data_IF_232702663123
#
_entry.id   IF_232702663123
#
_cell.length_a   1.000
_cell.length_b   1.000
_cell.length_c   1.000
_cell.angle_alpha   90.00
_cell.angle_beta   90.00
_cell.angle_gamma   90.00
#
_symmetry.space_group_name_H-M   'P 1'
#
loop_
_entity.id
_entity.type
_entity.pdbx_description
1 polymer ?
#
# COMPACT_ATOMS: atom_id res chain seq x y z
N UNK A 1 -18.80 -2.02 -16.51
CA UNK A 1 -18.46 -1.06 -17.15
C UNK A 1 -17.56 0.17 -16.81
N UNK A 2 -18.56 1.51 -16.05
CA UNK A 2 -18.11 2.67 -15.48
C UNK A 2 -16.65 2.90 -14.86
N UNK A 3 -16.68 1.86 -13.53
CA UNK A 3 -15.44 1.83 -12.43
C UNK A 3 -14.57 1.10 -13.08
N UNK A 4 -14.70 0.11 -14.53
CA UNK A 4 -13.10 -0.40 -15.13
C UNK A 4 -12.74 0.58 -16.13
N UNK A 5 -13.84 1.60 -16.42
CA UNK A 5 -13.03 2.87 -17.64
C UNK A 5 -12.48 4.00 -16.61
N UNK A 6 -13.46 4.25 -15.00
CA UNK A 6 -12.27 5.00 -14.10
C UNK A 6 -10.99 4.29 -13.59
N UNK A 7 -11.02 3.44 -13.60
CA UNK A 7 -10.09 2.57 -13.09
C UNK A 7 -8.62 2.99 -14.13
N UNK A 8 -9.13 2.82 -15.31
CA UNK A 8 -8.09 2.70 -16.61
C UNK A 8 -7.81 4.33 -16.38
N UNK A 9 -8.39 5.44 -16.20
CA UNK A 9 -8.00 6.42 -16.42
C UNK A 9 -7.35 6.69 -15.30
N UNK A 10 -7.54 6.82 -14.10
CA UNK A 10 -6.84 6.76 -13.02
C UNK A 10 -5.43 6.43 -12.73
N UNK A 11 -5.47 4.97 -13.18
CA UNK A 11 -4.36 4.08 -13.70
C UNK A 11 -3.15 4.36 -14.87
N UNK A 12 -3.47 5.66 -15.33
CA UNK A 12 -2.82 6.23 -16.72
C UNK A 12 -1.20 5.99 -16.10
N UNK A 13 -0.60 5.73 -17.14
CA UNK A 13 0.92 5.25 -16.29
C UNK A 13 1.78 7.09 -16.83
N UNK A 14 1.04 7.78 -17.46
CA UNK A 14 1.75 9.58 -17.95
C UNK A 14 0.56 10.13 -18.69
N UNK A 15 0.93 11.62 -18.73
CA UNK A 15 -0.50 11.88 -19.79
C UNK A 15 -1.00 11.76 -21.09
N UNK A 16 0.25 11.25 -21.84
CA UNK A 16 -0.25 10.53 -22.89
C UNK A 16 -0.83 9.23 -23.02
N UNK A 17 -1.42 8.40 -22.46
CA UNK A 17 -1.66 7.42 -21.59
C UNK A 17 -3.41 7.62 -21.08
N UNK A 18 -3.22 8.79 -20.65
CA UNK A 18 -4.63 9.08 -19.91
C UNK A 18 -5.44 9.88 -20.77
N UNK A 19 -4.33 10.66 -21.75
CA UNK A 19 -5.16 11.36 -23.07
C UNK A 19 -6.16 10.06 -24.01
N UNK A 20 -5.55 9.58 -24.55
CA UNK A 20 -6.02 8.33 -25.43
C UNK A 20 -7.01 7.74 -24.28
N UNK A 21 -6.66 7.33 -23.63
CA UNK A 21 -8.14 6.37 -22.57
C UNK A 21 -9.00 7.57 -22.03
N UNK A 22 -9.25 8.56 -22.10
CA UNK A 22 -9.77 9.78 -22.29
C UNK A 22 -10.69 9.91 -22.94
N UNK A 23 -9.99 9.91 -24.63
CA UNK A 23 -10.95 10.32 -25.39
C UNK A 23 -11.57 8.79 -25.92
N UNK A 24 -10.88 8.01 -25.89
CA UNK A 24 -12.21 6.43 -25.87
C UNK A 24 -12.73 6.22 -25.05
N UNK A 25 -13.23 6.68 -23.68
CA UNK A 25 -14.38 6.42 -23.03
C UNK A 25 -15.10 6.99 -22.85
N UNK A 26 -14.74 8.52 -23.11
CA UNK A 26 -15.85 9.59 -23.43
C UNK A 26 -16.72 9.59 -24.48
N UNK A 27 -16.08 9.05 -25.79
CA UNK A 27 -16.59 8.63 -27.17
C UNK A 27 -17.60 7.01 -26.66
N UNK A 28 -17.34 6.41 -25.72
CA UNK A 28 -17.68 5.07 -25.33
C UNK A 28 -19.17 5.70 -24.88
N UNK A 29 -18.99 6.53 -23.26
CA UNK A 29 -19.94 7.19 -22.57
C UNK A 29 -20.45 8.09 -23.39
N UNK A 30 -20.50 8.88 -24.19
CA UNK A 30 -21.21 10.09 -25.29
C UNK A 30 -22.42 8.84 -26.00
N UNK A 31 -22.03 7.54 -26.49
CA UNK A 31 -23.06 6.53 -26.81
C UNK A 31 -23.95 5.72 -25.95
N UNK A 32 -24.14 6.34 -24.44
CA UNK A 32 -24.85 5.72 -23.78
C UNK A 32 -25.87 6.87 -23.50
N UNK A 33 -26.94 6.95 -23.85
CA UNK A 33 -27.82 8.18 -23.50
C UNK A 33 -28.12 7.90 -21.68
N UNK A 34 -28.01 6.61 -21.24
CA UNK A 34 -28.38 6.62 -19.50
C UNK A 34 -27.53 7.36 -19.36
N UNK A 35 -26.38 8.13 -19.80
CA UNK A 35 -24.96 8.10 -19.27
C UNK A 35 -24.30 9.42 -19.53
N UNK A 36 -25.92 10.62 -19.84
CA UNK A 36 -25.13 11.57 -19.87
C UNK A 36 -25.08 12.56 -19.00
N UNK A 37 -26.31 12.15 -17.74
CA UNK A 37 -25.68 13.16 -16.71
C UNK A 37 -24.92 13.08 -16.03
N UNK A 38 -23.85 11.46 -15.62
CA UNK A 38 -23.22 11.24 -15.10
C UNK A 38 -21.54 11.59 -16.02
N UNK A 39 -21.99 11.57 -17.47
CA UNK A 39 -20.97 12.16 -17.63
C UNK A 39 -20.65 13.43 -18.00
N UNK A 40 -21.67 14.42 -17.83
CA UNK A 40 -21.76 15.83 -17.41
C UNK A 40 -21.00 16.04 -16.68
N UNK A 41 -21.25 14.98 -14.96
CA UNK A 41 -20.97 15.50 -13.56
C UNK A 41 -19.88 15.29 -13.53
N UNK A 42 -18.91 14.23 -14.31
CA UNK A 42 -17.53 13.46 -14.37
C UNK A 42 -16.52 14.55 -15.15
N UNK A 43 -16.64 15.36 -15.82
CA UNK A 43 -15.87 16.25 -16.66
C UNK A 43 -16.28 17.67 -15.81
N UNK A 44 -17.25 18.07 -15.07
CA UNK A 44 -16.85 18.84 -14.90
C UNK A 44 -16.72 18.89 -13.26
N UNK A 45 -16.36 18.01 -12.25
CA UNK A 45 -15.88 17.67 -11.05
C UNK A 45 -14.77 16.89 -11.00
N UNK A 46 -14.72 15.91 -12.31
CA UNK A 46 -13.54 14.87 -12.04
C UNK A 46 -12.60 15.66 -12.92
N UNK A 47 -12.65 16.00 -14.49
CA UNK A 47 -11.50 16.18 -15.29
C UNK A 47 -11.06 18.44 -15.31
N UNK A 48 -12.23 18.59 -14.88
CA UNK A 48 -12.10 20.57 -15.20
C UNK A 48 -11.82 20.82 -13.77
N UNK A 49 -12.38 20.07 -12.81
CA UNK A 49 -12.93 20.37 -11.24
C UNK A 49 -11.87 20.69 -10.66
N UNK A 50 -12.18 20.86 -8.89
CA UNK A 50 -10.94 20.91 -7.80
C UNK A 50 -10.23 19.55 -7.79
N UNK A 51 -10.92 18.83 -8.26
CA UNK A 51 -10.26 17.19 -8.00
C UNK A 51 -9.62 16.27 -9.34
N UNK A 52 -9.74 17.19 -10.44
CA UNK A 52 -8.82 16.97 -11.41
C UNK A 52 -7.69 16.26 -11.16
N UNK A 53 -6.57 16.39 -10.28
CA UNK A 53 -5.54 15.70 -10.15
C UNK A 53 -5.70 14.32 -8.88
N UNK A 54 -6.54 13.47 -9.51
CA UNK A 54 -6.80 12.49 -9.08
C UNK A 54 -6.25 11.05 -9.66
N UNK A 55 -5.56 11.53 -11.04
CA UNK A 55 -5.02 10.37 -11.51
C UNK A 55 -3.49 9.98 -10.99
N UNK A 56 -2.53 8.77 -11.15
CA UNK A 56 -1.81 8.29 -10.60
C UNK A 56 -0.02 8.77 -10.42
N UNK A 57 -0.74 9.40 -11.78
CA UNK A 57 0.74 10.01 -12.42
C UNK A 57 1.06 11.37 -11.75
N UNK A 58 -0.57 11.81 -11.75
CA UNK A 58 -0.36 13.40 -10.73
C UNK A 58 -0.11 13.47 -9.66
N UNK A 59 0.18 12.61 -9.02
CA UNK A 59 0.73 12.35 -7.46
C UNK A 59 1.53 11.58 -7.10
N UNK A 60 2.78 12.14 -5.80
CA UNK A 60 3.99 11.26 -5.62
C UNK A 60 2.96 9.67 -5.49
N UNK A 61 4.08 8.74 -5.46
CA UNK A 61 4.14 7.01 -5.53
C UNK A 61 3.46 6.66 -4.44
N UNK A 62 2.47 6.02 -4.03
CA UNK A 62 1.89 5.26 -3.22
C UNK A 62 1.31 6.49 -2.19
N UNK A 63 1.12 7.61 -2.94
CA UNK A 63 -0.48 8.63 -1.62
C UNK A 63 -1.69 7.98 -2.27
N UNK A 64 -2.74 7.99 -1.20
CA UNK A 64 -3.81 7.15 -1.28
C UNK A 64 -4.79 7.62 -2.76
N UNK A 65 -4.89 6.84 -3.95
CA UNK A 65 -5.43 7.09 -5.15
C UNK A 65 -6.83 6.34 -4.33
N UNK A 66 -7.24 6.20 -3.42
CA UNK A 66 -8.51 5.57 -3.34
C UNK A 66 -9.28 6.10 -2.15
N UNK A 67 -10.24 6.34 -1.44
CA UNK A 67 -10.97 6.72 -0.56
C UNK A 67 -10.83 5.32 0.46
N UNK A 68 -10.33 4.16 0.38
CA UNK A 68 -9.76 2.76 1.34
C UNK A 68 -9.60 3.24 2.54
N UNK A 69 -8.80 4.47 2.61
CA UNK A 69 -8.29 4.00 4.12
C UNK A 69 -9.25 5.06 5.00
N UNK A 70 -10.60 5.55 4.44
CA UNK A 70 -11.39 6.48 4.88
C UNK A 70 -12.51 5.34 5.16
N UNK A 71 -12.60 4.76 3.95
CA UNK A 71 -14.04 3.91 4.04
C UNK A 71 -13.23 2.75 5.15
N UNK A 72 -12.20 2.38 5.03
CA UNK A 72 -11.86 1.34 6.13
C UNK A 72 -11.90 1.52 7.70
N UNK A 73 -11.38 2.79 8.07
CA UNK A 73 -11.58 4.25 9.10
C UNK A 73 -13.01 3.80 9.47
N UNK A 74 -13.89 4.39 8.81
CA UNK A 74 -15.46 4.68 9.20
C UNK A 74 -16.21 3.11 9.34
N UNK A 75 -15.67 1.98 8.66
CA UNK A 75 -16.59 0.81 9.19
C UNK A 75 -15.58 0.50 10.14
N UNK A 76 -14.53 0.33 11.01
CA UNK A 76 -14.03 -0.04 11.85
C UNK A 76 -14.44 0.92 12.91
N UNK A 77 -14.87 2.09 12.50
CA UNK A 77 -15.09 2.95 13.87
C UNK A 77 -16.79 2.58 14.14
N UNK A 78 -17.70 2.48 12.54
CA UNK A 78 -18.73 1.86 13.27
C UNK A 78 -19.42 0.78 14.07
N UNK A 79 -18.05 -0.29 13.60
CA UNK A 79 -18.18 -1.35 13.97
C UNK A 79 -17.69 -1.40 15.19
N UNK A 80 -16.72 -0.61 16.21
CA UNK A 80 -15.88 -0.88 17.58
C UNK A 80 -16.70 0.01 18.08
N UNK A 81 -17.13 1.60 17.80
CA UNK A 81 -17.54 2.69 18.73
C UNK A 81 -19.04 2.53 18.68
N UNK A 82 -19.61 2.47 17.73
CA UNK A 82 -21.21 3.03 17.31
C UNK A 82 -21.65 1.73 17.35
N UNK A 83 -21.23 0.54 16.80
CA UNK A 83 -22.16 -0.57 16.78
C UNK A 83 -23.33 -0.27 15.87
N UNK A 84 -22.85 0.63 14.81
CA UNK A 84 -24.36 0.85 14.25
C UNK A 84 -25.20 1.39 14.37
N UNK A 85 -25.26 2.08 15.75
CA UNK A 85 -26.63 2.44 16.21
C UNK A 85 -26.61 4.25 15.71
N UNK A 86 -27.79 4.69 15.31
CA UNK A 86 -27.84 6.05 15.20
C UNK A 86 -27.35 7.10 16.61
N UNK A 87 -27.03 8.01 16.62
CA UNK A 87 -26.45 8.51 18.18
C UNK A 87 -26.79 10.36 17.80
N UNK A 88 -26.94 11.34 18.62
CA UNK A 88 -26.92 12.18 19.14
C UNK A 88 -25.70 13.16 19.10
N UNK A 89 -25.51 14.43 18.18
CA UNK A 89 -24.08 15.21 17.73
C UNK A 89 -23.69 15.36 18.89
N UNK A 90 -24.06 15.54 20.36
CA UNK A 90 -23.49 15.09 21.85
C UNK A 90 -22.87 13.60 22.28
N UNK A 91 -23.58 13.07 21.59
CA UNK A 91 -23.04 11.93 22.29
C UNK A 91 -21.79 11.11 21.33
N UNK A 92 -22.41 11.51 19.94
CA UNK A 92 -21.05 11.32 19.32
C UNK A 92 -19.58 11.90 19.85
N UNK A 93 -19.88 13.47 20.06
CA UNK A 93 -18.43 13.76 20.99
C UNK A 93 -17.74 13.10 22.10
N UNK A 94 -18.79 12.61 22.98
CA UNK A 94 -18.61 12.24 24.59
C UNK A 94 -17.89 11.15 23.37
N UNK A 95 -18.62 10.15 22.76
CA UNK A 95 -17.75 8.64 22.32
C UNK A 95 -16.57 9.12 21.60
N UNK A 96 -16.46 10.13 21.24
CA UNK A 96 -15.14 10.51 20.37
C UNK A 96 -14.14 10.83 21.56
N UNK A 97 -14.43 11.33 22.14
CA UNK A 97 -13.42 12.00 23.78
C UNK A 97 -13.11 11.08 24.46
N UNK A 98 -13.95 10.04 25.46
CA UNK A 98 -14.29 9.37 26.11
C UNK A 98 -13.11 7.85 25.73
N UNK A 99 -14.04 7.55 24.58
CA UNK A 99 -13.28 5.72 23.66
C UNK A 99 -12.78 6.31 22.77
N UNK A 100 -12.77 6.85 22.10
CA UNK A 100 -11.93 6.71 20.67
C UNK A 100 -10.46 7.44 20.92
N UNK A 101 -10.69 8.49 21.19
CA UNK A 101 -9.30 9.02 21.76
C UNK A 101 -8.32 8.09 22.15
N UNK A 102 -8.57 8.13 23.61
CA UNK A 102 -7.69 6.96 24.52
C UNK A 102 -7.08 6.14 23.46
N UNK A 103 -7.72 5.09 22.89
CA UNK A 103 -7.57 3.91 21.87
C UNK A 103 -6.51 4.53 20.97
N UNK A 104 -6.79 5.35 20.30
CA UNK A 104 -6.27 5.60 19.17
C UNK A 104 -4.42 6.76 19.51
N UNK A 105 -4.65 7.32 20.69
CA UNK A 105 -3.46 8.08 21.27
C UNK A 105 -2.59 7.50 22.40
N UNK A 106 -2.85 5.87 23.11
CA UNK A 106 -2.19 5.27 23.14
C UNK A 106 -1.87 3.58 22.40
N UNK A 107 -1.83 4.28 20.76
CA UNK A 107 -1.19 3.48 20.06
C UNK A 107 0.13 3.89 19.97
N UNK A 108 0.68 3.14 20.53
CA UNK A 108 2.52 2.83 20.31
C UNK A 108 3.14 2.47 18.96
N UNK A 109 2.06 2.91 17.97
CA UNK A 109 2.44 2.12 16.54
C UNK A 109 3.90 3.51 15.57
N UNK A 110 4.88 2.88 15.66
CA UNK A 110 5.83 3.81 15.08
C UNK A 110 5.40 4.34 13.83
N UNK A 111 5.48 5.35 13.07
CA UNK A 111 4.97 5.86 12.09
C UNK A 111 6.37 5.35 10.86
N UNK A 112 5.92 4.99 9.94
CA UNK A 112 6.50 4.56 9.74
C UNK A 112 7.02 5.13 7.61
N UNK A 113 8.00 6.21 7.11
CA UNK A 113 7.69 6.28 5.55
C UNK A 113 7.64 5.49 4.72
N UNK A 114 8.38 4.06 5.25
CA UNK A 114 8.71 3.28 3.72
C UNK A 114 7.66 2.09 4.26
N UNK A 115 6.76 1.57 3.29
CA UNK A 115 5.78 0.88 2.94
C UNK A 115 6.45 -0.77 3.32
N UNK A 116 6.62 -1.43 3.86
CA UNK A 116 6.68 -3.12 3.58
C UNK A 116 5.90 -3.72 3.09
N UNK A 117 6.87 -4.90 1.94
CA UNK A 117 6.14 -5.48 1.09
C UNK A 117 4.93 -6.10 1.91
N UNK A 118 4.00 -6.38 1.63
CA UNK A 118 3.18 -7.22 2.12
C UNK A 118 3.01 -8.48 1.46
N UNK A 119 2.73 -9.60 1.73
CA UNK A 119 2.63 -11.08 1.23
C UNK A 119 1.87 -10.76 0.00
N UNK A 120 1.32 -10.21 -0.47
CA UNK A 120 0.74 -10.57 -2.02
C UNK A 120 1.66 -10.02 -3.01
N UNK A 121 2.78 -8.47 -2.70
CA UNK A 121 3.97 -8.16 -3.29
C UNK A 121 4.87 -9.58 -3.29
N UNK A 122 5.14 -9.93 -2.26
CA UNK A 122 5.92 -11.29 -2.24
C UNK A 122 6.05 -12.38 -3.05
N UNK A 123 4.40 -12.69 -2.98
CA UNK A 123 4.17 -13.53 -3.57
C UNK A 123 3.97 -13.81 -5.59
N UNK A 124 3.77 -12.56 -5.26
CA UNK A 124 3.99 -11.70 -7.05
C UNK A 124 5.10 -12.00 -7.40
N UNK A 125 6.40 -11.90 -6.52
CA UNK A 125 7.92 -11.43 -6.88
C UNK A 125 8.07 -12.75 -7.33
N UNK A 126 7.94 -13.91 -6.33
CA UNK A 126 8.14 -15.33 -6.94
C UNK A 126 7.43 -15.76 -7.93
N UNK A 127 6.66 -15.55 -8.94
CA UNK A 127 6.52 -15.58 -9.79
C UNK A 127 7.11 -14.69 -10.77
N UNK A 128 7.65 -13.84 -10.95
CA UNK A 128 8.46 -13.52 -12.20
C UNK A 128 9.96 -14.11 -12.28
N UNK A 129 10.18 -14.07 -13.53
CA UNK A 129 11.44 -15.14 -13.87
C UNK A 129 12.67 -14.23 -13.84
N UNK A 130 13.49 -14.84 -13.31
CA UNK A 130 14.88 -13.91 -12.86
C UNK A 130 15.31 -13.68 -14.27
N UNK A 131 15.71 -14.40 -15.79
CA UNK A 131 16.02 -13.96 -16.28
C UNK A 131 15.07 -12.72 -17.41
N UNK A 132 14.43 -12.54 -16.48
CA UNK A 132 13.47 -11.12 -17.45
C UNK A 132 13.98 -9.63 -16.96
N UNK A 133 14.88 -9.66 -15.95
CA UNK A 133 15.67 -8.69 -15.81
C UNK A 133 17.04 -8.52 -16.11
N UNK A 134 17.64 -6.55 -15.95
CA UNK A 134 18.99 -7.17 -16.88
C UNK A 134 19.56 -5.73 -15.62
N UNK A 135 20.76 -5.54 -15.42
CA UNK A 135 21.21 -4.20 -15.33
C UNK A 135 21.68 -3.10 -16.20
N UNK A 136 21.55 -2.56 -15.92
CA UNK A 136 22.06 -1.16 -17.37
C UNK A 136 23.31 -1.09 -16.88
N UNK A 137 24.03 -1.50 -18.57
CA UNK A 137 25.50 -1.39 -18.93
C UNK A 137 25.55 0.20 -18.10
N UNK A 138 25.25 1.22 -18.66
CA UNK A 138 25.89 2.61 -18.11
C UNK A 138 25.48 2.97 -16.16
N UNK A 139 24.53 2.24 -15.81
CA UNK A 139 24.47 3.06 -14.32
C UNK A 139 23.77 1.61 -13.99
N UNK A 140 24.34 0.69 -12.40
CA UNK A 140 24.59 -0.66 -11.76
C UNK A 140 22.97 -0.42 -11.23
N UNK A 141 22.81 1.07 -10.91
CA UNK A 141 21.52 0.93 -10.38
C UNK A 141 20.66 1.29 -10.71
N UNK A 142 20.28 0.83 -12.10
CA UNK A 142 19.29 0.85 -13.14
C UNK A 142 19.02 -0.59 -13.17
N UNK A 143 18.34 -1.19 -13.46
CA UNK A 143 17.85 -2.10 -13.96
C UNK A 143 15.93 -2.32 -14.27
N UNK A 144 16.29 -2.88 -15.52
CA UNK A 144 15.12 -3.10 -16.43
C UNK A 144 14.47 -4.41 -16.21
N UNK A 145 13.46 -4.82 -16.60
CA UNK A 145 12.34 -5.30 -16.09
C UNK A 145 11.91 -5.66 -17.49
N UNK A 146 11.69 -6.76 -18.66
CA UNK A 146 10.82 -6.68 -19.80
C UNK A 146 9.81 -7.85 -19.70
N UNK A 147 8.74 -7.65 -18.58
CA UNK A 147 7.71 -8.35 -18.65
C UNK A 147 7.15 -8.41 -20.67
N UNK A 148 5.80 -9.24 -20.35
CA UNK A 148 5.40 -9.46 -21.55
C UNK A 148 4.55 -8.55 -22.34
N UNK A 149 3.92 -7.95 -21.40
CA UNK A 149 2.96 -6.32 -22.20
C UNK A 149 3.54 -5.39 -21.65
N UNK A 150 5.02 -5.11 -21.06
CA UNK A 150 5.85 -3.75 -20.92
C UNK A 150 7.22 -4.02 -19.94
N UNK A 151 7.97 -2.74 -20.54
CA UNK A 151 9.51 -2.73 -19.60
C UNK A 151 8.97 -2.06 -18.27
N UNK A 152 9.61 -2.39 -17.36
CA UNK A 152 9.84 -1.52 -16.19
C UNK A 152 11.07 -1.17 -15.97
N UNK A 153 11.06 -0.12 -15.89
CA UNK A 153 12.59 0.78 -15.04
C UNK A 153 12.44 1.02 -13.40
N UNK A 154 13.45 0.29 -13.08
CA UNK A 154 13.43 -0.03 -11.68
C UNK A 154 15.20 0.91 -11.35
N UNK A 155 14.92 2.33 -10.03
CA UNK A 155 16.21 2.47 -9.63
C UNK A 155 16.11 1.59 -8.11
N UNK A 156 17.32 1.13 -7.77
CA UNK A 156 17.88 0.47 -6.45
C UNK A 156 17.97 1.50 -5.86
N UNK A 157 18.98 2.25 -6.03
CA UNK A 157 19.07 3.21 -5.06
C UNK A 157 18.15 3.92 -4.34
N UNK A 158 17.43 4.10 -5.38
CA UNK A 158 16.39 5.22 -5.17
C UNK A 158 15.06 4.59 -4.70
N UNK A 159 15.22 3.29 -4.69
CA UNK A 159 14.25 2.24 -4.58
C UNK A 159 12.60 2.83 -5.06
N UNK A 160 12.80 2.91 -6.33
CA UNK A 160 11.95 3.40 -7.26
C UNK A 160 11.29 2.20 -8.54
N UNK A 161 10.42 2.27 -8.83
CA UNK A 161 10.40 2.11 -10.33
C UNK A 161 9.09 2.30 -11.13
N UNK A 162 9.01 2.03 -12.41
CA UNK A 162 8.03 2.92 -13.67
C UNK A 162 6.69 2.05 -13.46
N UNK A 163 6.75 1.46 -13.15
CA UNK A 163 5.44 0.09 -13.27
C UNK A 163 4.38 1.39 -12.21
N UNK A 164 3.15 0.77 -13.15
CA UNK A 164 1.85 0.94 -12.27
C UNK A 164 1.56 0.65 -11.07
N UNK A 165 1.61 -0.32 -10.45
CA UNK A 165 2.17 -0.91 -9.08
C UNK A 165 2.50 0.07 -8.16
N UNK A 166 3.93 0.44 -8.85
CA UNK A 166 4.73 1.47 -7.55
C UNK A 166 4.23 2.60 -7.29
N UNK A 167 3.72 3.25 -8.95
CA UNK A 167 3.05 4.10 -9.12
C UNK A 167 1.74 4.63 -7.89
N UNK A 168 0.88 3.46 -8.07
CA UNK A 168 -0.28 3.41 -7.33
C UNK A 168 -0.21 3.32 -5.65
N UNK A 169 0.99 2.49 -5.48
CA UNK A 169 1.13 1.79 -3.93
C UNK A 169 2.72 2.22 -3.29
N UNK A 170 3.76 3.03 -3.73
CA UNK A 170 4.73 2.97 -3.48
C UNK A 170 5.75 1.49 -3.39
N UNK A 171 5.35 0.63 -3.78
CA UNK A 171 5.90 -0.84 -3.52
C UNK A 171 4.93 -1.26 -4.69
N UNK A 172 6.61 -2.40 -5.73
CA UNK A 172 5.63 -3.40 -6.35
C UNK A 172 6.38 -5.08 -5.87
N UNK A 173 5.85 -5.65 -6.78
CA UNK A 173 6.71 -7.00 -6.99
C UNK A 173 7.87 -6.70 -7.96
N UNK A 174 8.17 -5.89 -8.87
CA UNK A 174 9.50 -5.80 -9.84
C UNK A 174 10.35 -5.66 -8.58
N UNK A 175 10.07 -3.65 -7.98
CA UNK A 175 11.30 -3.69 -6.84
C UNK A 175 11.74 -4.40 -6.24
N UNK A 176 10.89 -5.32 -5.68
CA UNK A 176 11.17 -6.31 -4.09
C UNK A 176 11.48 -7.50 -5.41
N UNK A 177 11.76 -8.15 -6.24
CA UNK A 177 12.57 -8.88 -6.86
C UNK A 177 14.11 -8.32 -7.27
N UNK A 178 13.97 -7.66 -7.96
CA UNK A 178 15.22 -6.41 -8.27
C UNK A 178 16.15 -6.17 -7.07
N UNK A 179 15.57 -6.08 -5.88
CA UNK A 179 16.40 -5.69 -4.67
C UNK A 179 16.92 -7.43 -4.29
N UNK A 180 16.19 -8.83 -4.17
CA UNK A 180 16.21 -10.12 -4.18
C UNK A 180 17.35 -10.25 -5.09
N UNK A 181 17.91 -9.88 -6.37
CA UNK A 181 18.91 -10.18 -7.49
C UNK A 181 19.63 -9.18 -7.21
N UNK A 182 19.72 -8.00 -7.19
CA UNK A 182 20.92 -7.42 -7.58
C UNK A 182 21.26 -6.17 -5.86
N UNK A 183 20.99 -6.10 -4.90
CA UNK A 183 20.82 -5.40 -4.49
C UNK A 183 22.19 -6.49 -3.11
N UNK A 184 22.12 -7.66 -3.27
CA UNK A 184 22.66 -8.65 -2.36
C UNK A 184 24.52 -8.44 -2.24
N UNK A 185 24.57 -7.20 -1.44
CA UNK A 185 26.15 -7.08 -1.15
C UNK A 185 25.80 -7.17 0.23
N UNK A 186 24.66 -7.06 0.96
CA UNK A 186 24.75 -7.55 2.41
C UNK A 186 23.29 -7.89 2.83
N UNK A 187 23.69 -9.69 2.03
CA UNK A 187 23.09 -10.98 2.61
C UNK A 187 23.15 -10.85 4.40
N UNK A 188 23.18 -9.51 4.89
CA UNK A 188 22.84 -9.95 6.60
C UNK A 188 21.13 -9.73 6.68
N UNK A 189 20.61 -10.02 6.04
CA UNK A 189 18.98 -10.14 6.29
C UNK A 189 17.87 -9.16 7.39
N UNK A 190 18.00 -7.99 6.74
CA UNK A 190 17.97 -6.48 7.07
C UNK A 190 17.21 -6.09 6.06
N UNK A 191 15.71 -6.27 5.40
CA UNK A 191 15.05 -4.46 5.46
C UNK A 191 14.68 -3.78 6.75
N UNK A 192 15.29 -4.37 8.18
CA UNK A 192 15.19 -3.66 9.23
C UNK A 192 16.61 -3.98 10.40
N UNK A 193 16.85 -3.66 10.78
CA UNK A 193 18.18 -4.23 12.06
C UNK A 193 17.58 -3.89 13.25
N UNK A 194 16.66 -5.55 13.48
CA UNK A 194 16.30 -5.56 15.27
C UNK A 194 17.44 -5.62 15.67
N UNK A 195 18.08 -5.12 16.80
CA UNK A 195 18.18 -5.60 17.79
C UNK A 195 18.53 -7.01 18.42
N UNK A 196 19.46 -7.90 18.36
CA UNK A 196 19.39 -9.22 18.86
C UNK A 196 18.58 -9.34 20.41
N UNK A 197 17.49 -10.26 20.78
CA UNK A 197 17.28 -10.50 21.85
C UNK A 197 18.22 -11.48 22.60
N UNK A 198 19.02 -10.93 23.43
CA UNK A 198 19.89 -11.47 24.09
C UNK A 198 19.72 -12.99 24.51
N UNK A 199 20.40 -13.96 24.82
CA UNK A 199 20.02 -15.51 25.34
C UNK A 199 18.70 -15.62 26.56
N UNK A 200 17.71 -16.17 26.28
CA UNK A 200 16.95 -16.45 27.31
C UNK A 200 17.97 -16.94 28.48
N UNK A 201 17.55 -16.42 29.58
CA UNK A 201 17.69 -17.07 31.01
C UNK A 201 16.77 -18.58 30.87
N UNK A 202 17.17 -19.21 30.61
CA UNK A 202 17.11 -20.87 30.90
C UNK A 202 16.91 -20.98 32.50
N UNK A 203 15.80 -21.04 33.23
CA UNK A 203 16.55 -20.75 34.70
C UNK A 203 14.68 -21.38 35.44
N UNK A 204 14.54 -22.42 35.39
CA UNK A 204 13.58 -23.43 35.98
C UNK A 204 14.04 -23.51 37.14
N UNK A 205 13.28 -22.65 37.94
CA UNK A 205 12.91 -22.79 39.66
C UNK A 205 12.47 -24.19 39.68
N UNK A 206 13.02 -25.11 40.29
CA UNK A 206 12.18 -26.91 40.42
C UNK A 206 11.84 -25.48 41.93
N UNK A 207 10.62 -26.23 42.35
CA UNK A 207 9.94 -26.30 43.77
C UNK A 207 10.46 -28.01 44.16
N UNK A 208 11.24 -28.24 44.44
CA UNK A 208 11.75 -29.84 45.58
C UNK A 208 10.90 -29.40 46.75
N UNK A 209 10.03 -30.20 47.00
CA UNK A 209 9.57 -30.93 48.75
C UNK A 209 10.59 -31.69 48.59
N UNK A 210 11.23 -31.38 50.25
CA UNK A 210 11.73 -32.33 50.68
C UNK A 210 10.75 -32.27 52.28
N UNK A 211 10.23 -33.59 52.33
CA UNK A 211 9.58 -33.92 53.54
C UNK A 211 10.46 -34.91 53.71
N UNK A 212 10.93 -34.91 55.14
CA UNK A 212 11.98 -36.40 56.74
C UNK A 212 12.90 -36.42 56.68
N UNK A 213 13.13 -35.70 57.65
CA UNK A 213 13.72 -37.08 58.62
C UNK A 213 14.91 -36.55 59.80
N UNK A 214 14.34 -36.20 60.93
CA UNK A 214 14.85 -36.35 62.64
C UNK A 214 16.08 -36.78 62.41
N UNK A 215 16.47 -36.31 63.74
CA UNK A 215 18.04 -36.53 65.05
C UNK A 215 18.97 -35.73 65.00
N UNK A 216 19.19 -35.13 65.79
CA UNK A 216 18.94 -35.46 67.86
C UNK A 216 18.35 -34.04 68.34
#
# INVERSE_FOLDING_TARGET
>A
MILTDIRTLHYSKNYIEYEVNKQNIFTKWFNYAQLRDFTGYFIKEWINGVFKNWVIFTSPSGYAGTNNPIESFNAQFKKQFTKFSPRSLIDCVKLICDDVIPVYSESTREFKFTREPNVKVKNLAKKLDDKLFFISSNDPNLVYYYGLSSISTIDIFNKTCSCRWFMAYSTCAHLYKAFQLFYVQTASSKFVIRARRGPKKNGESKIETNEGLTKD
#
